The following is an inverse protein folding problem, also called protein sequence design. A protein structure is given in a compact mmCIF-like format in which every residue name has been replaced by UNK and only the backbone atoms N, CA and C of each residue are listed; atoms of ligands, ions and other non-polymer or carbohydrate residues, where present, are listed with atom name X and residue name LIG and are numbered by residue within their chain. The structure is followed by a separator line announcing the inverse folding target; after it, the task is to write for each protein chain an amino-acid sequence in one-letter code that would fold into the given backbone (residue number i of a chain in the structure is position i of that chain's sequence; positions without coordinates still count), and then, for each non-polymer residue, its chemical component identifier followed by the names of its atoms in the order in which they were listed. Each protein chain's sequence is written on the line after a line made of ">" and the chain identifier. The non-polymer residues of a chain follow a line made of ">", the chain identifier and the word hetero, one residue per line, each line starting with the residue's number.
data_IF_488140688495
#
_entry.id   IF_488140688495
#
_cell.length_a   1.000
_cell.length_b   1.000
_cell.length_c   1.000
_cell.angle_alpha   90.00
_cell.angle_beta   90.00
_cell.angle_gamma   90.00
#
_symmetry.space_group_name_H-M   'P 1'
#
loop_
_entity.id
_entity.type
_entity.pdbx_description
1 polymer ?
#
# COMPACT_ATOMS: atom_id res chain seq x y z
N UNK A 1 5.25 -13.21 43.04
CA UNK A 1 5.93 -13.09 41.64
C UNK A 1 5.36 -14.26 40.32
N UNK A 2 4.81 -16.04 40.95
CA UNK A 2 4.08 -16.84 39.96
C UNK A 2 3.11 -16.12 39.17
N UNK A 3 1.89 -15.32 40.08
CA UNK A 3 0.79 -15.01 39.81
C UNK A 3 1.30 -13.96 38.16
N UNK A 4 2.32 -13.05 38.93
CA UNK A 4 2.42 -11.76 37.86
C UNK A 4 2.76 -12.20 36.60
N UNK A 5 4.14 -13.38 37.09
CA UNK A 5 4.51 -13.95 35.39
C UNK A 5 3.39 -14.50 34.54
N UNK A 6 2.08 -15.50 35.42
CA UNK A 6 1.30 -15.99 34.45
C UNK A 6 0.56 -14.57 33.96
N UNK A 7 0.04 -14.28 34.60
CA UNK A 7 -0.40 -12.62 34.19
C UNK A 7 0.45 -12.03 32.84
N UNK A 8 1.13 -12.19 33.17
CA UNK A 8 1.83 -11.35 32.09
C UNK A 8 2.39 -12.61 31.11
N UNK A 9 2.42 -13.84 30.97
CA UNK A 9 2.42 -14.41 29.90
C UNK A 9 1.06 -14.63 29.15
N UNK A 10 -0.17 -15.02 29.67
CA UNK A 10 -1.49 -15.05 29.13
C UNK A 10 -1.73 -13.49 28.69
N UNK A 11 -1.25 -12.56 28.90
CA UNK A 11 -1.73 -11.19 28.47
C UNK A 11 -0.51 -11.36 27.07
N UNK A 12 0.53 -11.27 27.03
CA UNK A 12 1.16 -11.48 25.52
C UNK A 12 1.23 -12.75 24.71
N UNK A 13 0.35 -13.85 25.54
CA UNK A 13 0.51 -14.51 24.13
C UNK A 13 -1.35 -13.87 23.05
N UNK A 14 -2.26 -13.43 24.05
CA UNK A 14 -3.51 -12.43 23.52
C UNK A 14 -2.84 -11.52 22.76
N UNK A 15 -1.56 -10.61 23.36
CA UNK A 15 -1.69 -9.90 22.34
C UNK A 15 -1.18 -9.77 21.33
N UNK A 16 0.25 -11.04 21.24
CA UNK A 16 0.53 -11.24 20.41
C UNK A 16 -0.51 -11.96 19.12
N UNK A 17 -0.77 -13.01 19.29
CA UNK A 17 -1.83 -13.68 18.65
C UNK A 17 -2.97 -12.51 17.90
N UNK A 18 -3.72 -11.49 18.81
CA UNK A 18 -4.34 -10.91 18.26
C UNK A 18 -4.12 -9.62 17.36
N UNK A 19 -2.54 -9.04 17.80
CA UNK A 19 -2.21 -8.30 16.79
C UNK A 19 -1.32 -8.91 15.79
N UNK A 20 -1.27 -9.89 15.52
CA UNK A 20 -0.63 -10.46 14.61
C UNK A 20 -1.78 -11.07 13.61
N UNK A 21 -2.61 -11.60 14.01
CA UNK A 21 -3.92 -11.90 13.14
C UNK A 21 -4.90 -10.51 12.90
N UNK A 22 -4.81 -9.42 13.46
CA UNK A 22 -5.35 -8.12 12.73
C UNK A 22 -4.38 -7.57 11.69
N UNK A 23 -2.91 -7.42 12.34
CA UNK A 23 -1.87 -6.90 11.39
C UNK A 23 -1.71 -7.67 10.20
N UNK A 24 -1.33 -9.24 10.31
CA UNK A 24 -1.13 -9.43 8.60
C UNK A 24 -2.83 -9.86 7.77
N UNK A 25 -4.14 -9.86 8.51
CA UNK A 25 -5.16 -9.70 8.14
C UNK A 25 -5.77 -8.19 7.34
N UNK A 26 -5.03 -7.16 7.75
CA UNK A 26 -4.93 -5.34 7.56
C UNK A 26 -4.27 -5.03 6.04
N UNK A 27 -2.84 -5.93 6.74
CA UNK A 27 -1.84 -6.27 5.80
C UNK A 27 -2.17 -6.52 4.02
N UNK A 28 -2.56 -7.86 4.18
CA UNK A 28 -2.92 -9.03 3.02
C UNK A 28 -4.00 -7.71 2.59
N UNK A 29 -5.36 -7.42 3.21
CA UNK A 29 -6.19 -6.24 2.38
C UNK A 29 -5.51 -5.07 2.44
N UNK A 30 -5.09 -4.38 2.09
CA UNK A 30 -4.11 -3.34 1.87
C UNK A 30 -3.36 -3.82 0.77
N UNK A 31 -3.92 -2.78 0.13
CA UNK A 31 -3.50 -3.20 -1.58
C UNK A 31 -2.32 -1.92 -2.25
N UNK A 32 -2.12 -1.35 -1.25
CA UNK A 32 -0.89 -0.24 -1.46
C UNK A 32 -1.45 1.41 -2.16
N UNK A 33 -2.82 1.56 -2.88
CA UNK A 33 -3.20 2.13 -3.45
C UNK A 33 -4.68 2.64 -3.61
N UNK A 34 -4.56 3.65 -2.20
CA UNK A 34 -6.25 4.34 -1.83
C UNK A 34 -6.02 5.28 -2.45
N UNK A 35 -7.13 5.76 -3.64
CA UNK A 35 -6.92 7.32 -3.99
C UNK A 35 -7.34 8.43 -2.89
N UNK A 36 -6.50 9.26 -2.96
CA UNK A 36 -6.90 10.41 -2.38
C UNK A 36 -7.33 11.85 -2.92
N UNK A 37 -7.26 11.83 -4.44
CA UNK A 37 -7.43 13.00 -5.09
C UNK A 37 -7.79 12.75 -6.44
N UNK A 38 -8.28 12.86 -7.59
CA UNK A 38 -8.73 12.75 -8.52
C UNK A 38 -8.94 13.82 -10.01
N UNK A 39 -7.97 14.43 -10.64
CA UNK A 39 -8.03 14.94 -11.63
C UNK A 39 -8.11 14.88 -12.91
N UNK A 40 -8.81 15.54 -13.98
CA UNK A 40 -8.95 15.22 -15.23
C UNK A 40 -8.04 16.15 -15.99
N UNK A 41 -7.22 14.77 -17.07
CA UNK A 41 -6.32 15.18 -17.79
C UNK A 41 -7.32 15.31 -19.13
N UNK A 42 -6.74 16.54 -19.94
CA UNK A 42 -7.24 17.02 -20.98
C UNK A 42 -5.82 16.77 -21.72
N UNK A 43 -6.05 15.86 -23.42
CA UNK A 43 -4.97 15.40 -24.09
C UNK A 43 -4.24 16.41 -24.62
N UNK A 44 -2.95 16.43 -24.81
CA UNK A 44 -2.05 17.72 -25.16
C UNK A 44 -2.11 18.75 -24.30
N UNK A 45 -2.45 18.99 -23.36
CA UNK A 45 -2.50 20.30 -22.28
C UNK A 45 -2.27 19.80 -21.15
N UNK A 46 -1.05 20.44 -20.80
CA UNK A 46 -0.29 20.27 -19.35
C UNK A 46 -1.18 20.43 -18.34
N UNK A 47 -1.52 19.48 -17.34
CA UNK A 47 -1.99 19.35 -16.06
C UNK A 47 -0.74 19.68 -14.81
N UNK A 48 -1.21 20.76 -14.01
CA UNK A 48 -0.63 21.44 -12.90
C UNK A 48 -1.54 21.24 -12.37
N UNK A 49 -1.07 20.70 -11.23
CA UNK A 49 -1.75 20.40 -9.42
C UNK A 49 -1.32 19.78 -8.53
N UNK A 50 -2.33 20.12 -7.33
CA UNK A 50 -1.22 19.60 -5.73
C UNK A 50 -1.87 18.74 -5.07
N UNK A 51 -1.15 17.87 -4.61
CA UNK A 51 -1.04 16.93 -3.51
C UNK A 51 -1.02 17.62 -2.06
N UNK A 52 -2.16 17.93 -1.60
CA UNK A 52 -2.08 18.04 -0.41
C UNK A 52 -1.33 16.98 0.70
N UNK A 53 -0.15 16.88 0.67
CA UNK A 53 0.40 15.94 1.46
C UNK A 53 0.78 16.21 3.22
N UNK A 54 0.51 15.17 3.68
CA UNK A 54 0.76 14.73 5.26
C UNK A 54 2.21 14.28 5.41
N UNK A 55 3.09 15.07 6.37
CA UNK A 55 4.34 14.61 6.70
C UNK A 55 4.39 13.31 7.21
N UNK A 56 5.24 12.56 6.52
CA UNK A 56 5.96 10.88 6.73
C UNK A 56 4.93 10.15 6.01
N UNK A 57 3.54 10.59 5.05
CA UNK A 57 3.21 9.85 4.49
C UNK A 57 3.75 9.50 2.84
N UNK A 58 3.45 8.60 2.38
CA UNK A 58 3.93 8.17 0.95
C UNK A 58 3.26 8.66 -0.32
N UNK A 59 3.28 9.16 -1.38
CA UNK A 59 2.30 9.27 -2.29
C UNK A 59 2.77 8.91 -3.69
N UNK A 60 1.74 8.41 -4.42
CA UNK A 60 2.53 7.86 -5.49
C UNK A 60 1.10 8.79 -7.01
N UNK A 61 1.24 9.00 -8.31
CA UNK A 61 0.43 10.21 -9.39
C UNK A 61 0.77 8.74 -10.24
N UNK A 62 -0.85 8.11 -10.39
CA UNK A 62 -0.94 7.13 -11.37
C UNK A 62 -1.75 8.20 -12.95
N UNK A 63 -0.68 8.31 -13.90
CA UNK A 63 -1.56 8.80 -15.34
C UNK A 63 -2.47 7.38 -15.33
N UNK A 64 -3.74 7.83 -15.42
CA UNK A 64 -4.44 6.63 -16.32
C UNK A 64 -5.09 7.22 -17.26
N UNK A 65 -5.08 6.37 -18.61
CA UNK A 65 -6.48 6.51 -19.42
C UNK A 65 -6.90 5.47 -19.79
N UNK A 66 -8.45 5.69 -19.57
CA UNK A 66 -9.70 4.60 -19.38
C UNK A 66 -10.19 4.73 -20.60
N UNK A 67 -9.91 3.41 -21.26
CA UNK A 67 -10.43 2.51 -22.85
C UNK A 67 -11.97 2.53 -22.98
N UNK A 68 -12.60 2.70 -24.06
CA UNK A 68 -14.06 1.95 -24.50
C UNK A 68 -13.44 0.52 -24.89
N UNK A 69 -14.19 -0.71 -24.42
CA UNK A 69 -14.08 -1.85 -24.52
C UNK A 69 -14.30 -2.21 -25.96
N UNK A 70 -16.01 -1.65 -26.66
CA UNK A 70 -16.32 -1.74 -27.82
C UNK A 70 -15.10 -1.38 -29.01
N UNK A 71 -15.23 -2.71 -30.20
CA UNK A 71 -14.12 -3.00 -31.06
C UNK A 71 -12.79 -3.23 -30.68
N UNK A 72 -12.33 -3.15 -29.48
CA UNK A 72 -11.16 -3.67 -29.13
C UNK A 72 -10.92 -5.14 -29.61
N UNK A 73 -9.75 -6.00 -30.23
CA UNK A 73 -9.58 -7.47 -30.42
C UNK A 73 -9.40 -8.01 -29.07
N UNK A 74 -9.67 -9.09 -28.89
CA UNK A 74 -9.08 -9.87 -27.96
C UNK A 74 -8.13 -11.13 -28.27
N UNK A 75 -7.00 -11.22 -27.92
CA UNK A 75 -6.32 -12.48 -28.09
C UNK A 75 -5.68 -12.51 -27.15
N UNK A 76 -5.37 -14.44 -27.02
CA UNK A 76 -4.90 -15.03 -26.45
C UNK A 76 -5.59 -15.22 -25.04
N UNK A 77 -7.02 -14.73 -25.07
CA UNK A 77 -7.90 -14.37 -23.80
C UNK A 77 -7.68 -13.28 -23.35
N UNK A 78 -6.78 -12.03 -23.67
CA UNK A 78 -6.28 -10.72 -23.18
C UNK A 78 -7.28 -9.29 -24.17
N UNK A 79 -7.65 -8.30 -23.62
CA UNK A 79 -7.87 -7.37 -24.46
C UNK A 79 -6.94 -6.61 -24.80
N UNK A 80 -6.26 -6.12 -25.64
CA UNK A 80 -5.43 -5.96 -26.58
C UNK A 80 -5.90 -3.79 -27.09
N UNK A 81 -4.90 -3.27 -26.47
CA UNK A 81 -4.94 -2.15 -26.14
C UNK A 81 -4.22 -1.17 -26.61
N UNK A 82 -4.11 -1.32 -28.80
CA UNK A 82 -3.20 -0.15 -29.31
C UNK A 82 -3.71 1.37 -29.22
N UNK A 83 -2.74 1.46 -28.04
CA UNK A 83 -2.70 3.27 -27.68
C UNK A 83 -1.07 3.24 -27.46
N UNK A 84 -0.51 4.70 -27.73
CA UNK A 84 0.31 4.99 -27.50
C UNK A 84 0.63 6.87 -27.14
N UNK A 85 0.59 7.00 -26.17
CA UNK A 85 0.41 8.50 -25.60
C UNK A 85 1.82 9.32 -25.11
N UNK A 86 2.79 9.89 -25.21
CA UNK A 86 3.82 10.49 -24.68
C UNK A 86 2.89 10.98 -23.48
N UNK A 87 4.17 10.44 -22.52
CA UNK A 87 4.12 10.94 -21.43
C UNK A 87 5.54 11.53 -21.01
N UNK A 88 5.07 13.04 -20.14
CA UNK A 88 6.16 13.73 -19.32
C UNK A 88 5.63 14.17 -18.09
N UNK A 89 5.50 13.34 -16.94
CA UNK A 89 5.14 14.04 -15.41
C UNK A 89 5.86 13.55 -14.51
N UNK A 90 5.91 14.82 -13.42
CA UNK A 90 6.87 14.78 -12.09
C UNK A 90 6.49 15.34 -11.01
N UNK A 91 6.89 15.34 -9.94
CA UNK A 91 6.66 15.47 -8.55
C UNK A 91 7.50 16.80 -8.28
N UNK A 92 7.49 17.97 -7.64
CA UNK A 92 8.09 18.92 -7.17
C UNK A 92 8.30 18.73 -5.65
N UNK A 93 9.63 19.05 -5.08
CA UNK A 93 9.23 19.45 -3.89
C UNK A 93 8.75 20.59 -3.55
N UNK A 94 8.91 21.16 -2.39
CA UNK A 94 8.66 22.97 -1.82
C UNK A 94 9.73 23.79 -2.86
N UNK A 95 11.00 23.09 -3.41
CA UNK A 95 11.46 24.58 -4.13
C UNK A 95 10.92 24.44 -5.56
N UNK A 96 10.60 23.64 -6.03
CA UNK A 96 10.10 23.47 -7.81
C UNK A 96 11.06 22.80 -8.37
N UNK A 97 11.85 21.57 -7.42
CA UNK A 97 12.97 20.61 -7.96
C UNK A 97 11.95 19.60 -7.96
N UNK A 98 12.06 18.50 -9.26
CA UNK A 98 11.58 17.43 -9.80
C UNK A 98 12.31 16.52 -9.04
N UNK A 99 11.34 15.87 -7.83
CA UNK A 99 11.73 14.48 -6.90
C UNK A 99 11.62 13.18 -7.50
N UNK A 100 10.50 12.90 -8.13
CA UNK A 100 10.28 12.21 -9.15
C UNK A 100 9.83 12.17 -10.43
N UNK A 101 10.16 11.85 -11.62
CA UNK A 101 10.09 11.94 -13.13
C UNK A 101 9.72 10.84 -13.53
N UNK A 102 8.82 10.76 -14.70
CA UNK A 102 8.58 9.89 -15.43
C UNK A 102 8.36 10.44 -17.12
N UNK A 103 8.89 9.87 -17.83
CA UNK A 103 9.24 10.37 -19.27
C UNK A 103 9.08 9.14 -20.31
N UNK A 104 8.18 9.40 -21.05
CA UNK A 104 8.34 8.08 -22.18
C UNK A 104 6.80 8.23 -22.86
N UNK A 105 6.17 6.58 -23.12
CA UNK A 105 4.92 6.55 -23.09
C UNK A 105 4.06 5.86 -22.00
N UNK A 106 2.57 6.23 -22.41
CA UNK A 106 1.69 5.39 -21.91
C UNK A 106 1.19 4.84 -23.03
N UNK A 107 1.72 3.14 -22.65
CA UNK A 107 1.62 2.20 -23.86
C UNK A 107 1.35 1.00 -22.70
N UNK A 108 -0.17 0.08 -23.05
CA UNK A 108 -0.59 -0.68 -22.31
C UNK A 108 0.08 -1.63 -22.79
N UNK A 109 1.23 -1.54 -23.88
CA UNK A 109 2.02 -2.57 -23.90
C UNK A 109 3.37 -2.90 -23.53
N UNK A 110 3.86 -1.88 -22.90
CA UNK A 110 4.97 -1.67 -22.25
C UNK A 110 5.21 -2.23 -20.77
N UNK A 111 6.09 -2.73 -20.02
CA UNK A 111 5.77 -3.54 -18.76
C UNK A 111 6.07 -2.06 -17.74
N UNK A 112 6.42 -1.32 -18.26
CA UNK A 112 5.90 -0.04 -17.06
C UNK A 112 4.93 0.67 -17.05
N UNK A 113 3.67 0.10 -17.91
CA UNK A 113 2.43 0.37 -17.73
C UNK A 113 1.63 -0.92 -17.15
N UNK A 114 0.59 -0.53 -16.29
CA UNK A 114 -0.16 -1.65 -15.55
C UNK A 114 -1.67 -1.52 -16.33
N UNK A 115 -2.46 -2.14 -17.19
CA UNK A 115 -3.12 -2.63 -17.74
C UNK A 115 -4.18 -3.04 -16.60
N UNK A 116 -4.75 -2.61 -16.20
CA UNK A 116 -6.25 -2.69 -15.32
C UNK A 116 -7.31 -3.22 -15.87
N UNK A 117 -8.21 -4.00 -15.49
CA UNK A 117 -9.27 -4.49 -16.27
C UNK A 117 -9.26 -5.97 -17.12
N UNK A 118 -8.02 -6.02 -17.37
CA UNK A 118 -8.30 -7.65 -18.29
C UNK A 118 -8.96 -8.92 -17.30
N UNK A 119 -10.12 -8.57 -17.01
CA UNK A 119 -10.78 -10.00 -16.79
C UNK A 119 -10.46 -11.16 -18.18
N UNK A 120 -10.06 -12.46 -17.48
CA UNK A 120 -10.41 -13.79 -18.14
C UNK A 120 -12.32 -13.88 -18.65
N UNK A 121 -11.88 -14.54 -19.64
CA UNK A 121 -13.73 -14.87 -19.56
C UNK A 121 -14.37 -15.27 -18.97
N UNK A 122 -13.74 -15.78 -18.13
CA UNK A 122 -14.37 -17.33 -17.12
C UNK A 122 -14.84 -16.73 -16.17
N UNK A 123 -14.87 -15.11 -15.67
CA UNK A 123 -15.22 -14.37 -14.20
C UNK A 123 -16.97 -13.85 -14.77
N UNK A 124 -17.90 -13.93 -13.97
CA UNK A 124 -19.01 -13.40 -13.77
C UNK A 124 -19.08 -11.57 -13.58
N UNK A 125 -17.95 -11.42 -13.70
CA UNK A 125 -18.44 -9.87 -14.39
C UNK A 125 -16.60 -9.27 -14.82
N UNK A 126 -16.96 -8.79 -15.84
CA UNK A 126 -15.91 -8.13 -16.76
C UNK A 126 -15.63 -6.72 -15.75
N UNK A 127 -15.06 -6.71 -15.13
CA UNK A 127 -14.44 -5.33 -15.02
C UNK A 127 -15.06 -4.02 -15.62
N UNK A 128 -15.38 -3.39 -14.68
CA UNK A 128 -16.09 -2.06 -15.72
C UNK A 128 -15.21 -0.85 -16.13
N UNK A 129 -13.74 -0.94 -16.04
CA UNK A 129 -13.49 0.07 -16.55
C UNK A 129 -11.82 -0.84 -17.24
N UNK A 130 -11.37 -0.81 -18.71
CA UNK A 130 -10.69 -1.21 -19.03
C UNK A 130 -9.42 0.25 -18.76
N UNK A 131 -8.24 0.22 -17.76
CA UNK A 131 -7.36 1.54 -17.91
C UNK A 131 -5.91 1.07 -18.03
N UNK A 132 -5.44 1.99 -18.47
CA UNK A 132 -3.89 2.15 -18.44
C UNK A 132 -3.29 3.00 -17.54
N UNK A 133 -2.59 2.33 -16.58
CA UNK A 133 -1.68 3.01 -15.78
C UNK A 133 -0.35 3.32 -15.39
N UNK A 134 0.35 4.74 -15.81
CA UNK A 134 1.83 4.51 -15.87
C UNK A 134 2.07 5.69 -14.24
N UNK A 135 2.55 4.95 -13.07
CA UNK A 135 2.88 5.39 -11.92
C UNK A 135 4.13 6.95 -11.99
N UNK A 136 4.11 7.76 -11.46
CA UNK A 136 5.04 8.98 -10.94
C UNK A 136 5.36 8.35 -9.41
N UNK A 137 6.97 8.87 -8.86
CA UNK A 137 6.51 8.15 -7.73
C UNK A 137 7.52 7.20 -7.54
N UNK A 138 7.83 6.93 -6.25
CA UNK A 138 6.91 7.46 -4.83
C UNK A 138 7.90 8.76 -4.48
N UNK A 139 7.09 9.25 -3.87
CA UNK A 139 7.33 10.63 -2.70
C UNK A 139 6.88 10.86 -1.35
N UNK A 140 7.55 10.85 -0.83
CA UNK A 140 7.34 10.79 0.73
C UNK A 140 7.71 12.46 1.43
N UNK A 141 6.71 12.44 1.91
CA UNK A 141 6.32 14.36 1.95
C UNK A 141 7.17 14.32 3.75
N UNK A 142 8.27 15.18 3.50
CA UNK A 142 8.72 15.69 4.41
C UNK A 142 8.11 16.22 5.70
N UNK A 143 7.55 17.22 4.92
CA UNK A 143 6.01 17.91 6.12
C UNK A 143 4.97 17.92 5.24
N UNK A 144 3.67 18.43 6.45
CA UNK A 144 2.28 19.25 5.68
C UNK A 144 2.82 20.31 4.99
N UNK A 145 1.88 19.91 3.84
CA UNK A 145 1.66 20.92 2.67
C UNK A 145 1.34 20.54 1.39
N UNK A 146 0.94 21.65 0.41
CA UNK A 146 0.73 21.34 -1.01
C UNK A 146 1.78 21.09 -1.62
N UNK A 147 1.98 19.98 -2.46
CA UNK A 147 3.03 19.55 -3.06
C UNK A 147 2.62 19.35 -4.68
N UNK A 148 3.52 20.23 -5.70
CA UNK A 148 3.24 20.09 -7.13
C UNK A 148 3.16 18.77 -7.40
N UNK A 149 2.65 18.69 -8.89
CA UNK A 149 2.94 17.96 -9.96
C UNK A 149 2.54 18.26 -11.58
N UNK A 150 3.22 17.92 -12.05
CA UNK A 150 2.96 18.04 -13.89
C UNK A 150 2.76 17.12 -14.48
N UNK A 151 2.06 17.05 -15.25
CA UNK A 151 1.62 15.77 -15.92
C UNK A 151 0.97 16.44 -17.94
N UNK A 152 2.26 15.84 -18.98
CA UNK A 152 2.24 16.10 -20.16
C UNK A 152 1.79 15.50 -20.44
N UNK A 153 0.20 14.78 -20.80
CA UNK A 153 0.35 13.29 -21.86
C UNK A 153 -0.49 13.72 -23.11
N UNK A 154 0.52 13.74 -23.96
CA UNK A 154 0.15 13.74 -25.65
C UNK A 154 -1.17 12.66 -26.18
N UNK A 155 -1.24 13.21 -27.33
CA UNK A 155 -2.37 12.41 -28.25
C UNK A 155 -1.92 11.05 -28.22
N UNK A 156 -2.94 10.20 -28.40
CA UNK A 156 -2.46 9.41 -28.71
C UNK A 156 -1.92 8.86 -30.41
N UNK A 157 -0.97 8.37 -30.36
CA UNK A 157 -0.36 8.39 -32.18
C UNK A 157 -0.70 7.32 -32.18
N UNK A 158 -1.39 6.01 -32.04
CA UNK A 158 -1.74 5.66 -32.83
C UNK A 158 -3.14 5.51 -33.40
N UNK A 159 -4.11 5.77 -32.43
CA UNK A 159 -5.95 6.16 -32.62
C UNK A 159 -6.57 5.23 -32.95
N UNK A 160 -6.20 3.84 -32.82
CA UNK A 160 -7.49 3.47 -33.03
C UNK A 160 -8.20 2.68 -31.72
N UNK A 161 -7.78 2.88 -30.47
CA UNK A 161 -8.49 3.22 -29.55
C UNK A 161 -9.32 3.93 -28.59
N UNK A 162 -10.23 3.47 -28.81
CA UNK A 162 -11.49 5.00 -28.34
C UNK A 162 -10.78 5.41 -26.84
N UNK A 163 -10.74 6.31 -26.63
CA UNK A 163 -10.32 7.24 -24.81
C UNK A 163 -11.39 7.51 -24.26
N UNK A 164 -11.79 7.05 -23.34
CA UNK A 164 -12.92 7.84 -22.62
C UNK A 164 -12.78 8.83 -21.58
N UNK A 165 -11.67 8.93 -20.77
CA UNK A 165 -11.60 9.68 -20.10
C UNK A 165 -9.41 9.30 -19.71
N UNK A 166 -8.79 10.78 -19.50
CA UNK A 166 -7.43 10.74 -19.04
C UNK A 166 -7.93 11.18 -17.60
N UNK A 167 -7.06 10.59 -16.64
CA UNK A 167 -7.16 11.45 -15.13
C UNK A 167 -6.06 10.97 -14.29
N UNK A 168 -5.19 11.95 -13.44
CA UNK A 168 -4.35 11.57 -12.71
C UNK A 168 -5.23 11.27 -11.30
N UNK A 169 -4.56 10.44 -10.94
CA UNK A 169 -5.36 9.46 -9.39
C UNK A 169 -3.62 9.78 -8.74
N UNK A 170 -4.31 10.85 -7.46
CA UNK A 170 -3.18 10.43 -6.68
C UNK A 170 -3.77 9.39 -5.29
N UNK A 171 -2.84 8.32 -5.21
CA UNK A 171 -2.75 7.71 -4.21
C UNK A 171 -1.94 7.67 -2.96
N UNK A 172 -2.36 7.71 -1.78
CA UNK A 172 -1.94 7.54 -0.49
C UNK A 172 -0.99 5.90 -0.29
N UNK A 173 -0.14 5.48 -0.35
CA UNK A 173 0.67 4.55 -0.17
C UNK A 173 0.94 4.38 1.11
N UNK A 174 0.71 5.27 2.19
CA UNK A 174 1.16 4.70 3.41
C UNK A 174 0.11 3.78 3.99
N UNK A 175 1.21 2.97 4.87
CA UNK A 175 0.79 2.02 5.87
C UNK A 175 -0.14 2.36 6.39
N UNK A 176 -1.51 2.22 6.46
CA UNK A 176 -2.50 2.74 7.73
C UNK A 176 -1.54 2.51 8.84
N UNK A 177 -2.21 3.47 9.81
CA UNK A 177 -1.65 3.60 11.46
C UNK A 177 -2.20 2.13 12.03
N UNK A 178 -3.59 1.82 11.93
CA UNK A 178 -3.58 0.51 11.99
C UNK A 178 -3.01 -0.54 12.48
N UNK A 179 -2.40 -0.87 10.87
CA UNK A 179 -1.28 -1.97 10.98
C UNK A 179 -0.41 -1.97 11.41
N UNK A 180 0.34 -0.80 11.58
CA UNK A 180 1.71 -0.12 12.26
C UNK A 180 1.20 -0.98 13.84
N UNK A 181 0.30 -0.24 14.53
CA UNK A 181 -0.42 -0.61 15.75
C UNK A 181 -0.26 -1.83 16.16
N UNK A 182 -1.09 -2.67 15.12
CA UNK A 182 -1.43 -4.31 15.26
C UNK A 182 -0.21 -4.63 15.41
N UNK A 183 1.01 -4.31 14.49
CA UNK A 183 2.24 -5.09 14.57
C UNK A 183 2.76 -4.65 15.75
N UNK A 184 2.94 -3.53 16.24
CA UNK A 184 3.30 -2.99 17.52
C UNK A 184 2.69 -3.38 18.78
N UNK A 185 1.60 -3.86 18.95
CA UNK A 185 0.74 -4.73 20.21
C UNK A 185 1.58 -5.93 19.41
N UNK A 186 1.81 -6.76 18.76
CA UNK A 186 2.16 -8.01 18.52
C UNK A 186 3.53 -7.99 19.43
N UNK A 187 4.42 -6.98 18.89
CA UNK A 187 5.97 -7.34 19.75
C UNK A 187 5.74 -7.12 21.03
N UNK A 188 5.12 -6.16 21.45
CA UNK A 188 4.92 -5.72 23.06
C UNK A 188 4.50 -7.37 23.32
N UNK A 189 3.52 -7.80 23.03
CA UNK A 189 2.70 -9.28 23.68
C UNK A 189 3.92 -10.20 23.53
N UNK A 190 5.34 -10.60 22.20
CA UNK A 190 6.15 -11.01 22.54
C UNK A 190 6.86 -10.81 23.75
N UNK A 191 7.75 -9.77 24.09
CA UNK A 191 7.96 -9.39 25.16
C UNK A 191 7.88 -9.46 26.16
N UNK A 192 6.10 -9.18 26.62
CA UNK A 192 5.29 -9.97 27.35
C UNK A 192 5.37 -11.41 27.49
N UNK A 193 5.58 -12.06 26.79
CA UNK A 193 5.43 -13.71 26.99
C UNK A 193 6.25 -13.89 27.26
N UNK A 194 7.90 -13.75 26.64
CA UNK A 194 9.22 -13.67 27.05
C UNK A 194 9.70 -13.61 28.24
N UNK A 195 9.42 -12.76 29.29
CA UNK A 195 9.53 -12.20 30.31
C UNK A 195 8.32 -12.68 31.38
N UNK A 196 7.19 -13.04 30.74
CA UNK A 196 6.34 -13.86 31.70
C UNK A 196 6.69 -15.40 31.97
N UNK A 197 7.27 -15.96 31.13
CA UNK A 197 7.89 -17.38 30.80
C UNK A 197 8.78 -17.21 31.81
N UNK A 198 9.96 -16.51 31.22
CA UNK A 198 11.17 -16.18 32.73
C UNK A 198 10.85 -16.12 33.35
N UNK A 199 9.97 -15.33 33.88
CA UNK A 199 9.63 -15.42 35.50
C UNK A 199 8.75 -15.88 36.14
N UNK A 200 7.99 -16.89 35.63
CA UNK A 200 7.53 -17.76 35.86
C UNK A 200 8.08 -19.27 36.34
N UNK A 201 9.33 -19.58 35.55
CA UNK A 201 10.78 -20.23 35.20
C UNK A 201 11.11 -20.20 36.72
N UNK A 202 11.70 -18.73 36.56
CA UNK A 202 12.27 -18.65 37.92
C UNK A 202 11.94 -18.50 39.58
N UNK A 203 10.30 -18.46 39.22
CA UNK A 203 9.55 -18.27 40.65
C UNK A 203 9.36 -20.13 40.78
N UNK A 204 9.07 -20.47 40.14
CA UNK A 204 9.07 -22.45 39.99
C UNK A 204 10.52 -23.08 40.45
N UNK A 205 11.48 -22.93 39.87
CA UNK A 205 12.92 -23.08 40.41
C UNK A 205 13.11 -22.39 42.04
N UNK A 206 12.75 -20.78 42.41
CA UNK A 206 12.95 -20.64 43.40
C UNK A 206 11.46 -21.35 44.77
N UNK A 207 10.84 -22.13 44.17
CA UNK A 207 9.78 -22.65 45.03
C UNK A 207 10.90 -23.51 45.18
N UNK A 208 11.24 -24.70 44.60
CA UNK A 208 11.85 -25.79 44.64
C UNK A 208 13.16 -26.16 45.23
N UNK A 209 13.97 -25.09 45.66
CA UNK A 209 15.09 -24.59 46.27
C UNK A 209 14.82 -24.30 48.02
N UNK A 210 13.40 -23.77 48.30
CA UNK A 210 12.85 -23.74 49.55
C UNK A 210 12.27 -24.83 49.98
N UNK A 211 12.41 -26.32 49.39
CA UNK A 211 11.44 -27.08 49.82
C UNK A 211 12.22 -27.97 51.01
N UNK A 212 13.40 -27.82 51.68
CA UNK A 212 14.20 -28.54 52.60
C UNK A 212 14.02 -27.70 54.28
N UNK A 213 12.81 -28.00 54.95
CA UNK A 213 12.90 -27.00 56.29
C UNK A 213 12.63 -28.10 57.12
N UNK A 214 13.21 -28.80 57.55
CA UNK A 214 13.12 -29.74 58.99
C UNK A 214 11.68 -30.46 59.28
N UNK A 215 11.77 -31.76 59.06
CA UNK A 215 11.19 -32.73 59.55
C UNK A 215 11.43 -32.50 61.48
N UNK A 216 10.97 -32.01 62.27
CA UNK A 216 11.03 -32.29 63.50
C UNK A 216 10.46 -33.53 63.70
N UNK A 217 11.60 -34.14 64.27
CA UNK A 217 11.70 -35.49 65.22
C UNK A 217 11.02 -35.18 66.43
N UNK A 218 10.02 -36.07 66.91
CA UNK A 218 9.26 -36.04 68.25
C UNK A 218 9.79 -37.49 68.51
#
# INVERSE_FOLDING_TARGET
>A
MRRAGIILFVLGVVLTAFGTISGCGAFFAWNGRHPTAVHPIVLGTPLRAKIDAKAGRRYVVGVQVVFEREGLEERDGAVVVPAKLPLAAHIEDGSGVAVAKVTGWLDPSEPTTFLHGQAHAEGPRKPAELAAERLVGPYTAPADGAVPFQIDLGPDRVGTAKIREARAVVYDDALPAAIARAFAAAGVGALALVVGAVAFVIAILRSRRGGTRRRHFV
#
